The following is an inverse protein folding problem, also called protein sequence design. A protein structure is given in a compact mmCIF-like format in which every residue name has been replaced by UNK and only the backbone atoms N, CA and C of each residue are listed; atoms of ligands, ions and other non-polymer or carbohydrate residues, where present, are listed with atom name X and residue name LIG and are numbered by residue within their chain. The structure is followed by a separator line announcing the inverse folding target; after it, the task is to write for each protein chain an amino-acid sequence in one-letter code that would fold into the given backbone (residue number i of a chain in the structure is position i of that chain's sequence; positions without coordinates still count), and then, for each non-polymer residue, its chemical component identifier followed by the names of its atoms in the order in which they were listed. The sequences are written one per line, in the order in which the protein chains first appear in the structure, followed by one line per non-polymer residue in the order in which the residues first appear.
data_IF_205994333357
#
_entry.id   IF_205994333357
#
_cell.length_a   1.000
_cell.length_b   1.000
_cell.length_c   1.000
_cell.angle_alpha   90.00
_cell.angle_beta   90.00
_cell.angle_gamma   90.00
#
_symmetry.space_group_name_H-M   'P 1'
#
loop_
_entity.id
_entity.type
_entity.pdbx_description
1 polymer ?
#
# COMPACT_ATOMS: atom_id res chain seq x y z
N UNK A 1 54.38 66.29 4.34
CA UNK A 1 53.45 66.05 5.27
C UNK A 1 51.56 65.67 4.85
N UNK A 2 51.99 64.91 5.88
CA UNK A 2 51.81 64.84 7.25
C UNK A 2 49.80 64.71 7.33
N UNK A 3 49.40 63.81 7.79
CA UNK A 3 48.13 63.80 8.32
C UNK A 3 47.96 62.17 8.48
N UNK A 4 47.90 61.44 9.55
CA UNK A 4 47.33 60.23 9.70
C UNK A 4 45.85 60.95 10.38
N UNK A 5 45.11 60.00 10.46
CA UNK A 5 44.12 60.06 11.29
C UNK A 5 43.29 58.15 11.85
N UNK A 6 43.84 57.54 12.45
CA UNK A 6 43.11 56.09 12.96
C UNK A 6 41.07 56.46 12.84
N UNK A 7 40.51 55.38 12.74
CA UNK A 7 39.20 55.08 12.94
C UNK A 7 38.64 54.40 13.23
N UNK A 8 39.16 53.64 14.11
CA UNK A 8 38.93 51.90 14.81
C UNK A 8 37.06 52.05 14.66
N UNK A 9 37.37 50.28 13.97
CA UNK A 9 35.90 49.09 15.37
C UNK A 9 34.76 49.05 14.76
N UNK A 10 33.75 48.75 14.23
CA UNK A 10 32.71 48.19 14.24
C UNK A 10 31.98 46.80 13.27
N UNK A 11 33.28 45.76 13.47
CA UNK A 11 32.33 45.07 12.80
C UNK A 11 31.22 43.80 14.42
N UNK A 12 30.16 44.48 13.95
CA UNK A 12 29.07 44.00 14.74
C UNK A 12 28.74 42.69 14.39
N UNK A 13 29.00 41.46 14.49
CA UNK A 13 29.15 39.40 14.38
C UNK A 13 27.59 40.11 14.73
N UNK A 14 26.74 39.93 13.89
CA UNK A 14 25.36 39.33 14.31
C UNK A 14 25.61 37.64 13.94
N UNK A 15 25.64 37.36 15.62
CA UNK A 15 25.21 36.06 15.85
C UNK A 15 23.80 35.45 15.21
N UNK A 16 24.09 34.98 14.17
CA UNK A 16 22.80 34.28 13.80
C UNK A 16 22.31 33.02 14.70
N UNK A 17 21.44 33.51 15.52
CA UNK A 17 20.96 32.06 16.46
C UNK A 17 20.44 30.94 15.31
N UNK A 18 21.20 29.81 15.14
CA UNK A 18 21.42 28.59 14.83
C UNK A 18 19.63 28.23 15.59
N UNK A 19 18.29 28.39 14.75
CA UNK A 19 17.25 27.47 15.55
C UNK A 19 17.77 26.33 15.70
N UNK A 20 18.32 25.60 16.37
CA UNK A 20 18.52 24.03 17.02
C UNK A 20 17.55 23.44 15.86
N UNK A 21 17.83 22.29 15.29
CA UNK A 21 16.97 22.05 14.74
C UNK A 21 16.16 20.85 15.36
N UNK A 22 14.66 20.72 16.25
CA UNK A 22 14.44 19.77 17.00
C UNK A 22 15.08 18.83 16.83
N UNK A 23 15.32 17.75 17.47
CA UNK A 23 15.90 16.25 17.54
C UNK A 23 14.49 15.58 16.90
N UNK A 24 15.19 14.91 15.25
CA UNK A 24 14.05 14.70 14.57
C UNK A 24 13.19 13.10 15.10
N UNK A 25 12.02 12.86 15.73
CA UNK A 25 11.25 11.79 16.28
C UNK A 25 12.51 10.55 15.58
N UNK A 26 12.49 9.46 16.79
CA UNK A 26 13.19 8.34 15.77
C UNK A 26 12.72 7.33 15.16
N UNK A 27 11.27 7.99 14.59
CA UNK A 27 10.40 7.41 13.66
C UNK A 27 10.60 7.59 12.47
N UNK A 28 10.81 8.64 12.43
CA UNK A 28 10.38 9.65 11.44
C UNK A 28 12.72 9.72 10.86
N UNK A 29 13.28 9.79 11.90
CA UNK A 29 14.72 9.10 11.37
C UNK A 29 15.09 8.08 10.72
N UNK A 30 14.17 6.95 11.36
CA UNK A 30 14.32 5.61 10.41
C UNK A 30 13.45 5.57 9.85
N UNK A 31 12.24 6.21 8.65
CA UNK A 31 11.33 6.44 8.00
C UNK A 31 12.44 7.14 6.68
N UNK A 32 13.28 8.16 7.14
CA UNK A 32 13.89 8.41 6.32
C UNK A 32 15.08 8.10 5.90
N UNK A 33 15.65 7.01 6.52
CA UNK A 33 16.68 6.41 6.78
C UNK A 33 16.68 5.67 5.54
N UNK A 34 15.37 4.54 5.86
CA UNK A 34 14.57 3.58 4.55
C UNK A 34 14.52 4.00 3.25
N UNK A 35 13.72 5.63 3.43
CA UNK A 35 13.34 6.14 2.12
C UNK A 35 14.92 6.22 1.45
N UNK A 36 15.89 6.42 1.89
CA UNK A 36 17.15 7.13 1.12
C UNK A 36 18.03 5.15 0.76
N UNK A 37 17.58 4.38 0.91
CA UNK A 37 17.67 3.02 0.19
C UNK A 37 16.85 2.75 -1.14
N UNK A 38 17.49 3.52 -2.20
CA UNK A 38 16.73 2.92 -3.34
C UNK A 38 16.67 1.73 -3.80
N UNK A 39 15.09 0.91 -2.81
CA UNK A 39 14.73 -0.56 -3.48
C UNK A 39 13.78 -0.34 -4.41
N UNK A 40 13.76 0.23 -5.78
CA UNK A 40 12.55 0.56 -6.43
C UNK A 40 12.36 -1.01 -7.09
N UNK A 41 11.25 -1.36 -7.17
CA UNK A 41 10.90 -2.44 -8.07
C UNK A 41 10.10 -2.09 -9.25
N UNK A 42 10.42 -2.75 -10.38
CA UNK A 42 10.41 -2.00 -11.74
C UNK A 42 9.57 -3.05 -12.39
N UNK A 43 8.70 -4.63 -11.77
CA UNK A 43 8.23 -5.54 -11.91
C UNK A 43 8.94 -6.31 -13.35
N UNK A 44 8.85 -7.22 -13.19
CA UNK A 44 8.83 -8.41 -14.60
C UNK A 44 10.55 -8.43 -14.39
N UNK A 45 10.94 -8.70 -13.09
CA UNK A 45 12.21 -9.80 -12.48
C UNK A 45 13.33 -8.45 -12.46
N UNK A 46 13.25 -7.11 -12.79
CA UNK A 46 14.13 -5.78 -12.58
C UNK A 46 13.61 -5.21 -10.94
N UNK A 47 14.58 -5.19 -10.33
CA UNK A 47 14.68 -4.17 -9.11
C UNK A 47 15.90 -3.89 -8.78
N UNK A 48 16.24 -2.38 -7.54
CA UNK A 48 17.36 -2.17 -7.49
C UNK A 48 17.74 -2.94 -6.01
N UNK A 49 17.08 -3.57 -5.74
CA UNK A 49 16.60 -4.76 -4.65
C UNK A 49 16.61 -4.40 -3.27
N UNK A 50 16.47 -5.33 -2.17
CA UNK A 50 16.21 -5.05 -1.10
C UNK A 50 17.05 -5.21 0.16
N UNK A 51 17.99 -5.95 -0.50
CA UNK A 51 19.05 -6.04 0.54
C UNK A 51 19.51 -5.02 1.33
N UNK A 52 19.88 -4.05 1.27
CA UNK A 52 20.59 -2.97 2.34
C UNK A 52 19.76 -2.66 3.25
N UNK A 53 18.68 -2.25 2.71
CA UNK A 53 17.46 -1.93 3.67
C UNK A 53 16.75 -3.55 4.86
N UNK A 54 16.85 -4.36 4.15
CA UNK A 54 17.04 -5.24 4.85
C UNK A 54 18.20 -5.39 6.06
N UNK A 55 19.43 -5.46 5.57
CA UNK A 55 20.47 -5.61 6.55
C UNK A 55 20.03 -4.10 7.43
N UNK A 56 20.03 -3.33 6.68
CA UNK A 56 19.58 -2.18 7.88
C UNK A 56 18.07 -2.49 9.19
N UNK A 57 17.52 -3.13 8.37
CA UNK A 57 16.17 -3.55 9.67
C UNK A 57 16.38 -5.00 10.43
N UNK A 58 17.16 -5.49 10.07
CA UNK A 58 17.82 -6.75 10.98
C UNK A 58 18.75 -5.85 12.01
N UNK A 59 19.29 -5.08 11.88
CA UNK A 59 20.19 -4.90 12.34
C UNK A 59 19.84 -4.03 13.57
N UNK A 60 18.40 -3.32 12.90
CA UNK A 60 17.45 -2.29 14.24
C UNK A 60 17.31 -3.58 15.14
N UNK A 61 16.64 -4.51 14.44
CA UNK A 61 16.12 -5.73 15.08
C UNK A 61 16.75 -6.24 16.58
N UNK A 62 18.45 -6.37 15.65
CA UNK A 62 19.20 -7.06 16.52
C UNK A 62 19.79 -6.28 17.61
N UNK A 63 20.08 -5.01 17.75
CA UNK A 63 20.34 -3.94 18.63
C UNK A 63 18.75 -3.96 19.94
N UNK A 64 17.63 -4.41 19.44
CA UNK A 64 16.59 -4.78 20.38
C UNK A 64 16.88 -6.18 21.13
N UNK A 65 17.53 -6.85 20.88
CA UNK A 65 17.90 -8.33 21.57
C UNK A 65 17.39 -9.54 20.69
N UNK A 66 16.59 -9.23 19.77
CA UNK A 66 15.82 -10.01 18.89
C UNK A 66 16.86 -10.60 18.13
N UNK A 67 16.64 -12.09 17.42
CA UNK A 67 17.16 -12.66 16.60
C UNK A 67 16.66 -12.78 14.98
N UNK A 68 16.89 -11.64 14.45
CA UNK A 68 16.41 -11.36 12.77
C UNK A 68 16.74 -12.67 11.82
N UNK A 69 16.44 -13.54 10.90
CA UNK A 69 16.75 -14.14 9.97
C UNK A 69 16.23 -13.47 8.46
N UNK A 70 17.24 -13.05 7.36
CA UNK A 70 17.50 -13.06 6.33
C UNK A 70 17.34 -13.90 5.95
N UNK A 71 16.02 -13.97 4.61
CA UNK A 71 15.89 -14.72 3.29
C UNK A 71 15.95 -14.03 1.98
N UNK A 72 17.26 -14.61 1.18
CA UNK A 72 16.96 -14.50 -0.32
C UNK A 72 16.37 -15.44 -0.93
N UNK A 73 15.29 -14.77 -1.77
CA UNK A 73 14.43 -15.78 -2.46
C UNK A 73 15.31 -16.07 -3.74
N UNK A 74 16.08 -14.69 -4.19
CA UNK A 74 17.00 -14.42 -5.24
C UNK A 74 18.43 -13.52 -5.14
N UNK A 75 18.90 -13.37 -5.88
CA UNK A 75 20.04 -12.54 -5.34
C UNK A 75 18.96 -10.83 -5.49
N UNK A 76 19.42 -10.11 -4.59
CA UNK A 76 19.16 -8.53 -4.06
C UNK A 76 17.40 -8.64 -3.26
N UNK A 77 16.77 -9.92 -3.80
CA UNK A 77 15.46 -9.91 -3.03
C UNK A 77 15.33 -10.85 -1.53
N UNK A 78 15.74 -9.78 -0.77
CA UNK A 78 15.96 -10.27 0.99
C UNK A 78 14.86 -9.73 1.55
N UNK A 79 14.37 -10.40 2.22
CA UNK A 79 12.97 -10.67 3.22
C UNK A 79 13.58 -10.77 4.51
N UNK A 80 13.21 -9.90 5.78
CA UNK A 80 13.75 -10.28 7.00
C UNK A 80 12.45 -10.49 8.13
N UNK A 81 12.62 -11.86 8.57
CA UNK A 81 11.98 -12.06 9.69
C UNK A 81 12.31 -12.55 10.85
N UNK A 82 11.84 -11.98 12.28
CA UNK A 82 12.16 -12.28 13.74
C UNK A 82 10.88 -12.59 14.23
N UNK A 83 11.16 -13.36 15.42
CA UNK A 83 10.17 -13.60 16.44
C UNK A 83 10.72 -13.26 17.96
N UNK A 84 9.50 -12.25 18.57
CA UNK A 84 9.36 -11.70 19.62
C UNK A 84 8.40 -12.29 20.54
N UNK A 85 8.52 -12.78 21.64
CA UNK A 85 8.69 -13.56 22.89
C UNK A 85 7.72 -12.80 23.66
N UNK A 86 6.65 -12.82 23.38
CA UNK A 86 5.17 -12.47 24.37
C UNK A 86 5.12 -12.81 25.57
N UNK A 87 4.45 -12.62 26.74
CA UNK A 87 4.29 -12.45 28.38
C UNK A 87 3.04 -13.60 28.03
N UNK A 88 2.12 -13.81 27.68
CA UNK A 88 1.22 -14.83 27.34
C UNK A 88 1.41 -15.93 26.10
N UNK A 89 2.19 -16.79 25.81
CA UNK A 89 2.62 -17.64 24.60
C UNK A 89 1.88 -19.07 24.27
N UNK A 90 0.67 -18.85 25.35
CA UNK A 90 -0.28 -19.56 25.13
C UNK A 90 -1.66 -19.15 24.12
N UNK A 91 -1.90 -17.85 23.97
CA UNK A 91 -2.40 -16.91 23.21
C UNK A 91 -1.69 -17.06 21.44
N UNK A 92 -2.48 -17.26 20.50
CA UNK A 92 -2.23 -16.89 19.00
C UNK A 92 -1.00 -15.92 18.56
N UNK A 93 -0.14 -16.65 17.90
CA UNK A 93 0.77 -15.07 17.78
C UNK A 93 0.18 -14.22 16.91
N UNK A 94 0.49 -13.05 16.16
CA UNK A 94 0.04 -11.84 15.91
C UNK A 94 1.48 -11.47 14.34
N UNK A 95 0.94 -11.86 13.39
CA UNK A 95 2.05 -11.10 12.29
C UNK A 95 1.98 -9.72 12.51
N UNK A 96 3.01 -8.82 12.43
CA UNK A 96 3.37 -7.29 12.09
C UNK A 96 4.06 -7.40 10.99
N UNK A 97 3.70 -7.12 9.34
CA UNK A 97 4.61 -6.99 8.47
C UNK A 97 4.26 -5.75 7.60
N UNK A 98 5.48 -5.77 6.75
CA UNK A 98 5.68 -4.66 5.64
C UNK A 98 6.73 -4.89 4.76
N UNK A 99 6.78 -3.90 3.82
CA UNK A 99 7.76 -4.58 2.30
C UNK A 99 8.16 -3.59 2.35
N UNK A 100 9.47 -3.68 1.79
CA UNK A 100 10.67 -2.48 2.12
C UNK A 100 10.80 -2.14 0.39
N UNK A 101 10.72 -3.02 -0.49
CA UNK A 101 10.54 -2.44 -2.11
C UNK A 101 9.60 -1.10 -1.91
N UNK A 102 9.58 -0.25 -3.05
CA UNK A 102 8.71 0.75 -3.72
C UNK A 102 8.54 0.47 -4.98
N UNK A 103 7.53 1.38 -5.54
CA UNK A 103 7.45 1.46 -7.00
C UNK A 103 8.60 2.79 -7.51
N UNK A 104 8.55 2.40 -8.83
CA UNK A 104 9.34 3.89 -9.64
C UNK A 104 8.88 4.99 -8.97
N UNK A 105 9.99 6.12 -9.67
CA UNK A 105 9.85 7.67 -9.02
C UNK A 105 10.22 8.13 -10.73
N UNK A 106 10.04 9.12 -10.82
CA UNK A 106 10.39 9.75 -11.74
C UNK A 106 10.78 11.20 -11.04
N UNK A 107 12.63 11.34 -10.50
CA UNK A 107 12.22 12.67 -10.06
C UNK A 107 12.12 13.98 -10.73
N UNK A 108 11.77 14.24 -12.16
CA UNK A 108 11.77 15.15 -12.76
C UNK A 108 10.45 15.83 -12.52
N UNK A 109 9.85 14.59 -11.84
CA UNK A 109 7.91 15.21 -11.57
C UNK A 109 7.74 15.58 -10.18
N UNK A 110 9.00 15.15 -9.41
CA UNK A 110 8.59 15.99 -8.04
C UNK A 110 9.11 16.89 -7.67
N UNK A 111 8.74 17.52 -6.81
CA UNK A 111 9.20 18.92 -5.91
C UNK A 111 10.61 18.81 -5.03
N UNK A 112 11.28 17.79 -4.42
CA UNK A 112 12.20 16.94 -4.07
C UNK A 112 12.36 16.12 -4.63
N UNK A 113 13.78 15.76 -3.92
CA UNK A 113 14.51 13.80 -4.61
C UNK A 113 13.32 13.49 -3.91
N UNK A 114 13.00 12.33 -4.52
CA UNK A 114 12.05 11.18 -4.40
C UNK A 114 13.07 10.31 -2.95
N UNK A 115 14.61 9.97 -3.42
CA UNK A 115 14.89 9.07 -2.39
C UNK A 115 15.98 10.33 -1.09
N UNK A 116 15.82 11.08 -0.97
CA UNK A 116 16.42 12.20 -0.16
C UNK A 116 15.74 11.81 1.74
N UNK A 117 14.03 11.45 2.06
CA UNK A 117 13.81 11.68 2.45
C UNK A 117 13.73 13.28 3.47
N UNK A 118 13.31 14.26 2.31
CA UNK A 118 13.84 15.79 2.40
C UNK A 118 12.44 15.78 3.88
N UNK A 119 12.94 16.42 4.81
CA UNK A 119 12.13 16.98 5.90
C UNK A 119 11.69 18.48 5.51
N UNK A 120 9.99 18.84 5.04
CA UNK A 120 9.56 19.65 4.82
C UNK A 120 8.72 20.34 5.65
N UNK A 121 8.08 21.48 5.64
CA UNK A 121 6.89 22.03 6.27
C UNK A 121 6.05 21.04 7.31
N UNK A 122 6.77 20.35 8.09
CA UNK A 122 6.30 19.28 9.28
C UNK A 122 5.70 18.20 8.55
N UNK A 123 6.60 17.44 7.39
CA UNK A 123 6.55 16.27 6.73
C UNK A 123 7.38 15.78 6.18
N UNK A 124 7.83 14.55 5.90
CA UNK A 124 8.56 13.36 5.41
C UNK A 124 8.20 13.25 3.84
N UNK A 125 9.17 13.72 3.20
CA UNK A 125 8.77 13.71 1.97
C UNK A 125 9.93 12.70 1.68
N UNK A 126 9.18 11.71 0.27
CA UNK A 126 9.96 10.64 -0.23
C UNK A 126 9.67 9.37 -1.14
N UNK A 127 10.15 8.65 -1.63
CA UNK A 127 9.20 7.73 -2.55
C UNK A 127 9.18 6.34 -1.06
N UNK A 128 7.90 6.24 -0.58
CA UNK A 128 7.85 4.95 0.48
C UNK A 128 7.39 5.66 2.15
N UNK A 129 7.47 6.83 1.90
CA UNK A 129 6.97 7.35 2.68
C UNK A 129 5.23 7.08 3.17
N UNK A 130 4.57 7.01 2.55
CA UNK A 130 3.23 6.54 2.13
C UNK A 130 2.79 5.05 2.22
N UNK A 131 3.68 4.43 1.15
CA UNK A 131 3.83 2.98 0.69
C UNK A 131 5.12 2.43 0.55
N UNK A 132 5.83 1.59 2.09
CA UNK A 132 5.04 1.39 3.41
C UNK A 132 6.29 1.63 4.56
N UNK A 133 7.24 2.57 4.31
CA UNK A 133 8.66 2.78 4.76
C UNK A 133 8.13 3.39 6.10
N UNK A 134 7.04 3.98 6.44
CA UNK A 134 6.20 4.50 7.31
C UNK A 134 5.80 3.76 8.48
N UNK A 135 5.29 2.54 7.84
CA UNK A 135 5.24 1.48 8.86
C UNK A 135 5.90 0.85 8.81
N UNK A 136 7.00 0.54 8.45
CA UNK A 136 8.06 -0.24 8.69
C UNK A 136 8.98 0.73 10.12
N UNK A 137 8.99 1.28 9.84
CA UNK A 137 9.58 2.66 11.38
C UNK A 137 8.92 2.68 12.31
N UNK A 138 7.16 2.76 12.17
CA UNK A 138 6.95 2.65 13.36
C UNK A 138 6.55 0.97 14.33
N UNK A 139 6.92 0.28 13.16
CA UNK A 139 6.91 -1.00 13.70
C UNK A 139 7.84 -1.13 14.52
N UNK A 140 9.52 -0.80 13.95
CA UNK A 140 10.61 -0.67 14.48
C UNK A 140 10.50 -0.02 16.22
N UNK A 141 10.01 1.50 16.04
CA UNK A 141 10.09 2.26 16.83
C UNK A 141 8.95 1.62 17.90
N UNK A 142 7.99 1.36 17.70
CA UNK A 142 7.01 0.64 18.36
C UNK A 142 7.58 -0.76 19.54
N UNK A 143 8.52 -0.96 18.80
CA UNK A 143 8.99 -2.21 19.38
C UNK A 143 10.39 -1.44 20.66
N UNK A 144 10.88 -0.92 19.84
CA UNK A 144 11.62 0.10 20.87
C UNK A 144 11.18 0.23 21.98
N UNK A 145 10.28 0.81 22.06
CA UNK A 145 9.01 1.23 23.23
C UNK A 145 9.10 0.22 24.53
N UNK A 146 8.30 -1.07 23.79
CA UNK A 146 7.75 -1.99 24.42
C UNK A 146 9.36 -2.60 24.81
N UNK A 147 10.36 -2.74 24.51
CA UNK A 147 11.32 -4.20 24.71
C UNK A 147 12.57 -3.35 25.20
N UNK A 148 12.79 -1.55 25.15
CA UNK A 148 13.86 -0.58 26.22
C UNK A 148 12.73 0.02 27.21
N UNK A 149 11.58 -0.80 27.39
CA UNK A 149 10.68 -0.48 28.46
C UNK A 149 11.16 -1.46 29.64
N UNK A 150 11.52 -2.52 29.14
CA UNK A 150 11.96 -4.09 29.58
C UNK A 150 10.16 -4.86 29.60
N UNK A 151 9.39 -4.45 29.15
CA UNK A 151 8.30 -5.60 28.95
C UNK A 151 7.82 -6.07 27.62
N UNK A 152 7.24 -6.85 27.81
CA UNK A 152 6.87 -8.07 26.61
C UNK A 152 5.39 -7.40 25.56
N UNK A 153 5.59 -8.08 24.17
CA UNK A 153 4.30 -7.68 24.06
C UNK A 153 3.13 -8.77 24.48
N UNK A 154 2.24 -8.40 24.69
CA UNK A 154 0.90 -9.31 24.95
C UNK A 154 0.34 -10.81 24.67
N UNK A 155 0.88 -10.99 23.32
CA UNK A 155 1.84 -12.58 22.65
C UNK A 155 2.97 -12.80 21.58
N UNK A 156 2.79 -13.35 21.14
CA UNK A 156 4.02 -14.11 20.57
C UNK A 156 4.07 -12.89 19.17
N UNK A 157 5.00 -11.93 18.79
CA UNK A 157 5.01 -11.58 17.57
C UNK A 157 5.75 -12.26 16.37
N UNK A 158 5.67 -12.14 15.35
CA UNK A 158 5.79 -12.39 13.92
C UNK A 158 6.08 -10.60 13.10
N UNK A 159 7.13 -10.67 13.66
CA UNK A 159 7.87 -9.34 12.86
C UNK A 159 8.53 -9.87 11.18
N UNK A 160 7.77 -9.39 10.03
CA UNK A 160 8.34 -9.21 8.28
C UNK A 160 8.38 -7.97 7.81
N UNK A 161 9.36 -8.33 7.30
CA UNK A 161 9.58 -7.13 6.34
C UNK A 161 10.07 -7.75 4.84
N UNK A 162 8.81 -7.77 4.27
CA UNK A 162 9.38 -8.64 3.20
C UNK A 162 9.53 -8.15 1.48
N UNK A 163 10.33 -8.47 0.73
CA UNK A 163 10.98 -8.39 -0.74
C UNK A 163 9.41 -8.34 -1.46
N UNK A 164 10.05 -7.70 -2.79
CA UNK A 164 9.14 -7.49 -4.00
C UNK A 164 7.29 -7.54 -3.61
N UNK A 165 6.77 -6.73 -2.93
CA UNK A 165 5.16 -6.80 -2.87
C UNK A 165 4.75 -5.48 -4.09
N UNK A 166 5.29 -4.95 -4.39
CA UNK A 166 4.84 -4.32 -5.35
C UNK A 166 5.03 -4.52 -6.95
N UNK A 167 5.64 -5.71 -6.79
CA UNK A 167 5.51 -6.69 -8.23
C UNK A 167 4.55 -7.87 -8.00
N UNK A 168 3.58 -8.07 -6.53
CA UNK A 168 2.99 -9.46 -6.47
C UNK A 168 3.65 -9.84 -5.09
N UNK A 169 4.78 -9.82 -4.79
CA UNK A 169 5.24 -10.51 -3.39
C UNK A 169 5.55 -12.09 -3.76
N UNK A 170 5.70 -12.28 -5.33
CA UNK A 170 6.00 -13.75 -5.79
C UNK A 170 7.48 -14.34 -4.88
N UNK A 171 8.40 -13.35 -4.63
CA UNK A 171 9.84 -13.38 -4.17
C UNK A 171 10.22 -12.92 -2.68
N UNK A 172 9.12 -12.51 -2.42
CA UNK A 172 8.90 -11.94 -1.04
C UNK A 172 8.02 -12.94 0.01
N UNK A 173 6.75 -12.42 0.21
CA UNK A 173 5.99 -13.07 1.20
C UNK A 173 5.47 -14.73 0.71
N UNK A 174 4.96 -14.75 -0.83
CA UNK A 174 4.50 -16.05 -1.61
C UNK A 174 5.48 -16.65 -1.21
N UNK A 175 7.17 -16.54 -1.51
CA UNK A 175 7.94 -17.69 -1.29
C UNK A 175 8.00 -17.84 0.19
N UNK A 176 8.10 -17.24 0.99
CA UNK A 176 8.29 -17.23 2.64
C UNK A 176 7.28 -18.08 2.92
N UNK A 177 6.26 -18.15 2.54
CA UNK A 177 4.49 -18.73 3.00
C UNK A 177 4.72 -19.98 2.35
N UNK A 178 5.71 -20.44 1.37
CA UNK A 178 5.45 -21.38 -0.02
C UNK A 178 6.59 -22.09 0.36
N UNK A 179 8.00 -21.87 1.38
CA UNK A 179 8.94 -22.46 1.42
C UNK A 179 9.41 -22.56 2.94
N UNK A 180 8.96 -21.88 3.61
CA UNK A 180 9.20 -21.60 5.21
C UNK A 180 7.81 -21.09 6.09
N UNK A 181 6.86 -21.92 5.61
CA UNK A 181 5.79 -21.75 6.78
C UNK A 181 5.71 -21.94 8.29
N UNK A 182 7.01 -22.57 8.65
CA UNK A 182 7.12 -22.95 10.08
C UNK A 182 7.45 -20.93 10.98
N UNK A 183 8.13 -20.06 10.18
CA UNK A 183 7.81 -18.84 10.42
C UNK A 183 6.89 -18.01 11.01
N UNK A 184 5.87 -18.65 10.28
CA UNK A 184 4.34 -18.08 11.03
C UNK A 184 3.65 -18.91 11.91
N UNK A 185 4.15 -20.23 12.06
CA UNK A 185 3.68 -21.39 13.36
C UNK A 185 3.12 -20.52 14.09
N UNK A 186 1.35 -20.53 14.63
CA UNK A 186 0.56 -20.14 15.46
C UNK A 186 -0.02 -18.63 15.40
N UNK A 187 0.26 -18.15 13.92
CA UNK A 187 -0.61 -16.90 13.99
C UNK A 187 -1.59 -17.40 12.85
N UNK A 188 -2.51 -16.30 13.54
CA UNK A 188 -3.83 -16.56 13.41
C UNK A 188 -4.49 -15.55 12.67
N UNK A 189 -3.62 -14.07 12.91
CA UNK A 189 -3.89 -12.86 12.41
C UNK A 189 -2.61 -12.21 12.71
N UNK A 190 -2.85 -11.16 11.32
CA UNK A 190 -2.14 -10.21 10.89
C UNK A 190 -2.66 -8.80 10.83
N UNK A 191 -1.74 -7.78 10.62
CA UNK A 191 -1.72 -6.25 10.88
C UNK A 191 -0.65 -6.00 9.49
N UNK A 192 -0.83 -5.12 8.96
CA UNK A 192 0.29 -4.30 7.85
C UNK A 192 -0.50 -2.82 7.17
N UNK A 193 -0.15 -2.54 5.91
CA UNK A 193 -0.46 -1.59 5.68
C UNK A 193 -1.68 -1.28 4.73
N UNK A 194 -1.86 -0.03 3.87
CA UNK A 194 -2.99 0.71 3.57
C UNK A 194 -4.56 0.25 4.37
N UNK A 195 -4.50 0.92 6.11
CA UNK A 195 -5.25 0.85 6.78
C UNK A 195 -5.21 2.14 8.14
N UNK A 196 -5.68 2.10 9.09
CA UNK A 196 -5.39 2.59 9.83
C UNK A 196 -5.06 3.89 10.38
N UNK A 197 -5.34 4.72 8.39
CA UNK A 197 -5.30 6.36 8.43
C UNK A 197 -6.68 6.76 8.90
N UNK A 198 -6.84 8.14 9.11
CA UNK A 198 -7.81 9.14 9.38
C UNK A 198 -8.45 9.62 8.37
N UNK A 199 -9.65 9.49 8.16
CA UNK A 199 -10.38 10.27 7.13
C UNK A 199 -11.24 11.17 7.52
N UNK A 200 -11.75 12.31 6.91
CA UNK A 200 -13.32 13.81 7.31
C UNK A 200 -14.02 13.36 6.90
N UNK A 201 -15.09 12.98 7.42
CA UNK A 201 -16.23 12.63 7.15
C UNK A 201 -17.80 13.95 7.75
N UNK A 202 -17.55 15.25 6.92
CA UNK A 202 -18.43 15.90 7.06
C UNK A 202 -17.85 17.13 8.76
N UNK A 203 -16.28 17.18 8.42
CA UNK A 203 -15.80 17.37 9.79
C UNK A 203 -15.63 16.08 11.03
N UNK A 204 -16.16 15.08 11.13
CA UNK A 204 -16.04 13.99 12.09
C UNK A 204 -14.83 13.20 11.44
N UNK A 205 -13.54 13.22 12.25
CA UNK A 205 -12.89 12.16 11.89
C UNK A 205 -13.35 10.69 11.95
N UNK A 206 -13.02 9.97 10.99
CA UNK A 206 -13.14 8.18 11.49
C UNK A 206 -11.62 7.93 10.65
N UNK A 207 -11.49 6.51 11.37
CA UNK A 207 -10.33 5.83 10.78
C UNK A 207 -10.78 4.25 10.09
N UNK A 208 -10.01 4.57 8.86
CA UNK A 208 -10.03 3.53 7.93
C UNK A 208 -9.66 1.79 8.53
N UNK A 209 -10.42 0.91 8.98
CA UNK A 209 -9.66 -0.46 8.88
C UNK A 209 -9.88 -1.25 7.69
N UNK A 210 -8.46 -1.91 7.08
CA UNK A 210 -8.78 -2.45 5.64
C UNK A 210 -9.02 -4.02 6.30
N UNK A 211 -10.34 -4.41 6.04
CA UNK A 211 -10.85 -6.19 6.14
C UNK A 211 -11.07 -6.81 4.97
N UNK A 212 -10.87 -5.80 3.78
CA UNK A 212 -10.79 -7.30 2.39
C UNK A 212 -9.71 -6.20 1.33
N UNK A 213 -9.54 -7.22 0.33
CA UNK A 213 -8.80 -6.83 -0.86
C UNK A 213 -9.44 -7.41 -2.45
N UNK A 214 -9.57 -6.77 -3.22
CA UNK A 214 -9.94 -7.28 -4.00
C UNK A 214 -8.98 -7.60 -5.18
N UNK A 215 -9.37 -8.96 -5.90
CA UNK A 215 -8.52 -9.33 -6.54
C UNK A 215 -8.04 -9.14 -7.46
N UNK A 216 -6.89 -9.21 -7.94
CA UNK A 216 -5.75 -8.91 -8.85
C UNK A 216 -5.56 -9.80 -10.37
N UNK A 217 -5.84 -9.32 -11.33
CA UNK A 217 -5.78 -10.31 -12.67
C UNK A 217 -4.98 -9.50 -13.51
N UNK A 218 -4.25 -9.56 -13.99
CA UNK A 218 -3.54 -9.35 -15.32
C UNK A 218 -3.87 -10.06 -16.70
N UNK A 219 -4.46 -9.62 -17.71
CA UNK A 219 -4.77 -10.47 -18.89
C UNK A 219 -4.00 -9.77 -19.88
N UNK A 220 -3.72 -10.42 -20.80
CA UNK A 220 -3.38 -10.29 -22.04
C UNK A 220 -4.04 -10.30 -22.74
N UNK A 221 -4.54 -9.33 -24.10
CA UNK A 221 -5.87 -9.44 -25.18
C UNK A 221 -4.75 -9.98 -26.63
N UNK A 222 -5.08 -10.71 -27.60
CA UNK A 222 -4.75 -11.13 -28.56
C UNK A 222 -5.54 -11.30 -29.52
N UNK A 223 -5.70 -10.33 -30.61
CA UNK A 223 -5.93 -10.37 -31.63
C UNK A 223 -4.98 -11.23 -32.79
N UNK A 224 -5.74 -11.88 -33.77
CA UNK A 224 -4.43 -12.72 -34.68
C UNK A 224 -5.68 -11.81 -36.04
N UNK A 225 -4.93 -11.98 -37.15
CA UNK A 225 -5.40 -11.36 -38.69
C UNK A 225 -4.36 -11.73 -39.60
N UNK A 226 -5.09 -11.19 -41.09
CA UNK A 226 -4.29 -11.03 -41.94
C UNK A 226 -3.24 -10.29 -42.22
N UNK A 227 -1.55 -10.79 -42.21
CA UNK A 227 -0.63 -9.69 -42.82
C UNK A 227 -0.71 -9.27 -44.14
N UNK A 228 -0.47 -8.28 -44.83
CA UNK A 228 -0.83 -7.91 -45.88
C UNK A 228 0.15 -6.72 -46.01
N UNK A 229 0.15 -6.04 -47.44
CA UNK A 229 0.34 -4.55 -47.20
C UNK A 229 -0.65 -3.53 -47.50
N UNK A 230 -0.41 -2.71 -46.90
CA UNK A 230 -1.64 -1.50 -46.32
C UNK A 230 -2.04 -1.15 -47.35
N UNK A 231 -1.80 -1.32 -48.39
CA UNK A 231 -2.99 -1.03 -49.55
C UNK A 231 -3.99 -1.82 -49.75
N UNK A 232 -3.70 -3.07 -49.17
CA UNK A 232 -4.24 -4.17 -49.26
C UNK A 232 -6.08 -3.56 -49.06
N UNK A 233 -7.13 -4.31 -49.56
CA UNK A 233 -8.08 -4.43 -48.48
C UNK A 233 -8.45 -5.53 -48.07
N UNK A 234 -8.33 -5.52 -46.28
CA UNK A 234 -8.34 -6.88 -45.89
C UNK A 234 -9.61 -6.42 -44.84
N UNK A 235 -10.20 -7.18 -44.22
CA UNK A 235 -11.05 -7.70 -43.20
C UNK A 235 -10.67 -8.09 -42.54
N UNK A 236 -9.85 -9.20 -42.44
CA UNK A 236 -9.29 -9.67 -41.17
C UNK A 236 -7.90 -8.94 -40.65
N UNK A 237 -8.59 -7.73 -39.66
CA UNK A 237 -7.35 -7.27 -39.45
C UNK A 237 -7.13 -7.66 -37.96
N UNK A 238 -6.02 -7.54 -37.64
CA UNK A 238 -5.75 -8.02 -35.89
C UNK A 238 -6.01 -6.52 -35.62
N UNK A 239 -5.34 -5.42 -36.01
CA UNK A 239 -5.45 -3.61 -35.23
C UNK A 239 -6.64 -3.75 -35.15
N UNK A 240 -7.83 -3.90 -36.05
CA UNK A 240 -9.12 -3.39 -36.11
C UNK A 240 -10.12 -4.29 -34.82
N UNK A 241 -9.45 -5.61 -35.02
CA UNK A 241 -10.39 -6.62 -33.92
C UNK A 241 -10.01 -6.35 -32.71
N UNK A 242 -8.82 -5.73 -31.98
CA UNK A 242 -8.21 -5.67 -30.76
C UNK A 242 -8.97 -4.08 -30.06
N UNK A 243 -8.42 -3.06 -31.41
CA UNK A 243 -9.28 -1.54 -31.02
C UNK A 243 -10.57 -1.58 -30.79
N UNK A 244 -11.55 -2.38 -31.47
CA UNK A 244 -12.84 -3.04 -30.74
C UNK A 244 -12.75 -3.67 -29.77
N UNK A 245 -12.57 -4.77 -29.44
CA UNK A 245 -12.16 -5.37 -28.15
C UNK A 245 -11.67 -4.37 -26.83
N UNK A 246 -10.76 -3.65 -27.23
CA UNK A 246 -9.83 -2.62 -25.80
C UNK A 246 -11.24 -1.88 -25.76
N UNK A 247 -11.85 -0.88 -27.23
CA UNK A 247 -12.66 -0.10 -26.66
C UNK A 247 -14.25 -0.51 -25.75
N UNK A 248 -14.78 -1.86 -26.26
CA UNK A 248 -15.45 -2.70 -25.21
C UNK A 248 -15.10 -2.80 -23.97
N UNK A 249 -14.16 -3.34 -24.08
CA UNK A 249 -13.37 -3.36 -22.20
C UNK A 249 -13.37 -2.06 -21.54
N UNK A 250 -12.69 -0.90 -22.25
CA UNK A 250 -12.41 0.09 -21.61
C UNK A 250 -13.86 1.11 -21.36
N UNK A 251 -15.61 1.22 -22.16
CA UNK A 251 -16.33 1.33 -21.78
C UNK A 251 -17.15 0.36 -21.30
N UNK A 252 -17.28 -0.53 -20.60
CA UNK A 252 -17.62 -1.61 -19.71
C UNK A 252 -18.16 -0.71 -18.44
N UNK A 253 -19.32 -0.72 -18.07
CA UNK A 253 -19.26 -0.29 -16.45
C UNK A 253 -20.05 -1.31 -15.75
N UNK A 254 -19.35 -2.11 -15.31
CA UNK A 254 -19.58 -2.90 -14.26
C UNK A 254 -20.45 -2.96 -12.95
N UNK A 255 -21.94 -3.12 -12.60
CA UNK A 255 -22.86 -3.17 -11.75
C UNK A 255 -22.20 -2.76 -10.26
N UNK A 256 -22.47 -1.99 -9.43
CA UNK A 256 -22.59 -2.03 -8.17
C UNK A 256 -22.52 -3.28 -7.71
N UNK A 257 -21.87 -4.01 -6.94
CA UNK A 257 -22.22 -5.27 -5.94
C UNK A 257 -21.17 -4.93 -4.61
N UNK A 258 -22.31 -4.84 -2.79
CA UNK A 258 -21.64 -4.52 -1.92
C UNK A 258 -21.17 -5.92 -1.65
N UNK A 259 -20.20 -5.94 -1.27
CA UNK A 259 -19.15 -7.00 -0.14
C UNK A 259 -19.98 -6.72 1.20
N UNK A 260 -20.07 -7.90 2.44
CA UNK A 260 -20.48 -6.92 3.54
C UNK A 260 -19.31 -5.81 4.34
N UNK A 261 -17.99 -5.67 4.18
CA UNK A 261 -17.16 -5.08 3.94
C UNK A 261 -18.01 -3.32 3.67
N UNK A 262 -18.10 -3.34 1.91
CA UNK A 262 -19.01 -2.05 1.65
C UNK A 262 -20.07 -1.92 2.16
N UNK A 263 -20.96 -2.97 2.45
CA UNK A 263 -22.15 -2.67 3.01
C UNK A 263 -21.99 -1.86 4.59
N UNK A 264 -21.09 -2.58 5.51
CA UNK A 264 -20.97 -1.90 6.77
C UNK A 264 -20.72 -0.32 6.34
N UNK A 265 -19.35 -0.39 5.46
CA UNK A 265 -19.01 0.97 5.72
C UNK A 265 -19.45 2.50 5.04
N UNK A 266 -20.68 1.83 3.82
CA UNK A 266 -21.83 2.98 3.79
C UNK A 266 -22.77 3.01 4.76
N UNK A 267 -22.93 1.75 5.51
CA UNK A 267 -24.16 1.81 6.48
C UNK A 267 -23.66 3.29 7.50
N UNK A 268 -22.59 2.65 7.79
CA UNK A 268 -21.85 3.93 8.96
C UNK A 268 -21.29 5.20 8.29
N UNK A 269 -21.00 5.46 6.98
CA UNK A 269 -20.84 6.39 6.99
C UNK A 269 -22.46 7.56 6.58
N UNK A 270 -23.25 6.74 6.13
CA UNK A 270 -24.84 7.15 6.12
C UNK A 270 -25.20 7.71 7.34
N UNK A 271 -25.10 7.10 8.60
CA UNK A 271 -24.93 7.12 9.83
C UNK A 271 -24.46 8.57 10.40
N UNK A 272 -22.46 8.72 10.22
CA UNK A 272 -22.14 9.85 10.20
C UNK A 272 -23.23 10.97 9.63
N UNK A 273 -23.08 10.88 8.96
CA UNK A 273 -23.60 12.17 7.85
C UNK A 273 -25.43 12.29 8.01
N UNK A 274 -26.32 11.40 8.85
CA UNK A 274 -27.13 11.49 9.54
C UNK A 274 -28.64 11.52 8.32
N UNK A 275 -27.92 10.49 6.93
CA UNK A 275 -28.71 10.38 5.98
C UNK A 275 -29.38 9.28 5.98
N UNK A 276 -30.34 8.82 5.13
CA UNK A 276 -31.03 7.63 4.89
C UNK A 276 -30.03 6.79 3.86
N UNK A 277 -29.45 5.72 3.70
CA UNK A 277 -28.96 4.62 2.93
C UNK A 277 -30.09 4.06 2.18
N UNK A 278 -30.85 4.31 2.50
CA UNK A 278 -32.03 3.81 1.09
C UNK A 278 -32.65 5.01 0.15
N UNK A 279 -31.85 6.27 0.43
CA UNK A 279 -32.74 7.57 -0.16
C UNK A 279 -31.41 7.89 -0.44
N UNK A 280 -30.00 7.58 -0.20
CA UNK A 280 -28.62 8.23 -0.66
C UNK A 280 -28.15 6.61 -1.67
N UNK A 281 -27.55 6.53 -2.72
CA UNK A 281 -27.35 5.36 -3.50
C UNK A 281 -25.89 5.63 -2.89
N UNK A 282 -25.19 4.74 -3.28
CA UNK A 282 -23.86 3.40 -3.18
C UNK A 282 -23.26 4.73 -3.43
N UNK A 283 -22.78 5.15 -4.46
CA UNK A 283 -21.54 6.42 -5.32
C UNK A 283 -21.77 8.02 -4.19
N UNK A 284 -22.98 7.99 -4.20
CA UNK A 284 -22.95 9.12 -3.76
C UNK A 284 -22.81 9.28 -1.92
N UNK A 285 -22.86 8.07 -1.23
CA UNK A 285 -22.10 7.99 -0.10
C UNK A 285 -20.78 7.78 -0.14
N UNK A 286 -20.15 7.14 -1.16
CA UNK A 286 -18.63 6.91 -1.38
C UNK A 286 -18.27 8.86 -1.45
N UNK A 287 -19.30 8.77 -2.60
CA UNK A 287 -18.40 10.63 -2.80
C UNK A 287 -18.28 11.49 -0.96
N UNK A 288 -19.04 10.95 -0.57
CA UNK A 288 -19.25 12.10 0.56
C UNK A 288 -18.18 11.63 1.62
N UNK A 289 -17.42 10.67 1.26
CA UNK A 289 -16.18 10.22 1.93
C UNK A 289 -15.08 11.28 1.60
N UNK A 290 -15.19 12.13 0.62
CA UNK A 290 -14.27 13.64 0.14
C UNK A 290 -13.27 12.70 -0.10
N UNK A 291 -11.91 13.32 0.12
CA UNK A 291 -10.81 12.71 -0.28
C UNK A 291 -10.62 11.25 -0.37
N UNK A 292 -11.26 10.41 0.15
CA UNK A 292 -11.11 9.10 -0.44
C UNK A 292 -12.52 8.54 -0.98
N UNK A 293 -13.18 9.19 -1.80
CA UNK A 293 -13.91 9.40 -2.63
C UNK A 293 -14.09 8.55 -3.88
N UNK A 294 -12.78 8.72 -4.14
CA UNK A 294 -12.24 7.82 -5.67
C UNK A 294 -11.80 6.57 -5.80
N UNK A 295 -11.04 6.34 -4.45
CA UNK A 295 -10.67 5.30 -3.71
C UNK A 295 -11.89 4.29 -3.36
N UNK A 296 -12.94 4.83 -2.72
CA UNK A 296 -13.91 3.92 -1.89
C UNK A 296 -14.84 3.56 -3.42
N UNK A 297 -15.24 4.48 -4.08
CA UNK A 297 -16.10 4.37 -5.44
C UNK A 297 -15.33 2.94 -6.22
N UNK A 298 -13.91 3.44 -6.37
CA UNK A 298 -13.59 1.94 -6.91
C UNK A 298 -13.52 0.22 -6.50
N UNK A 299 -14.11 0.47 -5.10
CA UNK A 299 -14.33 -0.96 -3.99
C UNK A 299 -16.03 -1.35 -4.60
N UNK A 300 -16.76 -0.55 -4.93
CA UNK A 300 -18.12 -1.01 -5.07
C UNK A 300 -18.17 -1.83 -6.03
N UNK A 301 -17.47 -1.68 -7.14
CA UNK A 301 -17.65 -2.76 -8.14
C UNK A 301 -16.66 -3.07 -9.19
N UNK A 302 -16.26 -4.42 -9.97
CA UNK A 302 -15.31 -5.06 -10.64
C UNK A 302 -14.29 -3.20 -11.98
N UNK A 303 -13.49 -3.27 -11.82
CA UNK A 303 -12.74 -2.29 -12.76
C UNK A 303 -12.05 -3.02 -13.66
N UNK A 304 -11.92 -2.67 -15.18
CA UNK A 304 -11.41 -3.03 -15.76
C UNK A 304 -10.69 -2.03 -16.89
N UNK A 305 -9.46 -1.90 -16.58
CA UNK A 305 -8.38 -1.20 -17.46
C UNK A 305 -7.57 -1.56 -18.50
N UNK A 306 -7.41 -1.26 -19.62
CA UNK A 306 -7.23 -1.21 -20.74
C UNK A 306 -5.79 -0.16 -20.45
N UNK A 307 -4.02 -1.20 -20.26
CA UNK A 307 -3.21 -0.36 -19.75
C UNK A 307 -2.17 -0.39 -21.00
N UNK A 308 -1.74 -1.58 -21.48
CA UNK A 308 -1.10 -1.28 -23.01
C UNK A 308 -1.57 -1.83 -23.97
N UNK A 309 -1.17 -1.46 -25.16
CA UNK A 309 -1.66 -1.30 -26.24
C UNK A 309 -0.33 -1.58 -27.58
N UNK A 310 -0.47 -2.59 -28.19
CA UNK A 310 0.49 -2.80 -28.76
C UNK A 310 0.64 -3.41 -30.36
N UNK A 311 0.63 -2.98 -31.57
CA UNK A 311 0.62 -3.23 -32.62
C UNK A 311 1.23 -2.53 -34.23
N UNK A 312 1.63 -3.25 -35.26
CA UNK A 312 2.66 -2.84 -35.82
C UNK A 312 3.76 -2.55 -35.86
N UNK A 313 4.61 -2.60 -36.86
CA UNK A 313 6.27 -2.08 -36.77
C UNK A 313 6.60 -1.13 -37.81
N UNK A 314 5.59 -1.04 -38.70
CA UNK A 314 5.69 -0.34 -40.03
C UNK A 314 4.37 0.16 -40.77
N UNK A 315 4.21 1.77 -40.89
CA UNK A 315 3.19 2.48 -41.15
C UNK A 315 2.47 1.94 -42.57
N UNK A 316 3.24 1.50 -43.26
CA UNK A 316 2.46 0.18 -44.88
C UNK A 316 2.81 -1.33 -44.56
N UNK A 317 2.49 -1.75 -43.39
CA UNK A 317 2.10 -3.10 -43.18
C UNK A 317 1.10 -3.53 -42.22
N UNK A 318 0.12 -4.33 -42.60
CA UNK A 318 -0.77 -4.31 -41.97
C UNK A 318 -0.36 -5.82 -40.72
N UNK A 319 -0.06 -5.79 -40.12
CA UNK A 319 0.33 -6.86 -38.66
C UNK A 319 -0.72 -8.22 -38.70
N UNK A 320 0.12 -8.97 -38.73
CA UNK A 320 -0.88 -10.83 -38.05
C UNK A 320 -1.44 -10.10 -36.72
N UNK A 321 -0.61 -9.76 -35.67
CA UNK A 321 -0.79 -9.60 -34.30
C UNK A 321 -0.95 -8.20 -33.66
N UNK A 322 -2.22 -8.12 -32.64
CA UNK A 322 -1.88 -6.88 -32.39
C UNK A 322 -2.23 -7.57 -30.27
N UNK A 323 -1.60 -6.85 -29.57
CA UNK A 323 -1.93 -7.10 -27.91
C UNK A 323 -2.44 -6.08 -27.70
N UNK A 324 -3.26 -6.33 -26.05
CA UNK A 324 -3.54 -5.04 -25.40
C UNK A 324 -3.02 -5.85 -23.83
N UNK A 325 -2.81 -4.90 -23.04
CA UNK A 325 -2.76 -5.75 -21.34
C UNK A 325 -3.71 -4.72 -20.56
N UNK A 326 -4.90 -5.57 -19.83
CA UNK A 326 -5.81 -5.32 -19.14
C UNK A 326 -5.77 -5.60 -17.28
N UNK A 327 -5.50 -4.35 -16.90
CA UNK A 327 -5.75 -4.52 -15.01
C UNK A 327 -6.72 -4.79 -15.33
N UNK A 328 -7.42 -5.88 -14.05
CA UNK A 328 -8.78 -6.43 -13.77
C UNK A 328 -8.62 -6.57 -12.67
N UNK A 329 -9.58 -5.59 -11.20
CA UNK A 329 -9.70 -5.55 -10.24
C UNK A 329 -11.16 -6.39 -9.84
N UNK A 330 -11.37 -7.43 -9.68
CA UNK A 330 -12.71 -8.26 -9.09
C UNK A 330 -13.36 -8.36 -7.78
N UNK A 331 -14.59 -7.88 -7.42
CA UNK A 331 -14.96 -8.28 -5.85
C UNK A 331 -13.99 -9.46 -5.81
N UNK A 332 -14.39 -10.02 -4.28
CA UNK A 332 -13.89 -11.49 -3.50
C UNK A 332 -14.70 -12.34 -4.09
N UNK A 333 -14.32 -13.48 -4.68
CA UNK A 333 -15.17 -14.46 -5.37
C UNK A 333 -15.55 -14.67 -6.58
N UNK A 334 -15.67 -13.10 -6.78
CA UNK A 334 -16.08 -12.88 -8.30
C UNK A 334 -15.40 -13.00 -9.91
N UNK A 335 -13.73 -13.80 -9.62
CA UNK A 335 -12.55 -13.73 -10.48
C UNK A 335 -13.10 -14.29 -11.57
N UNK A 336 -13.86 -16.08 -11.66
CA UNK A 336 -14.07 -16.74 -12.27
C UNK A 336 -14.99 -16.31 -13.61
N UNK A 337 -16.69 -15.29 -12.63
CA UNK A 337 -17.53 -14.82 -13.45
C UNK A 337 -17.09 -13.86 -14.23
N UNK A 338 -16.18 -12.88 -13.88
CA UNK A 338 -15.94 -11.95 -14.38
C UNK A 338 -15.06 -11.93 -15.66
N UNK A 339 -13.71 -12.78 -15.49
CA UNK A 339 -13.20 -13.49 -16.47
C UNK A 339 -13.95 -14.35 -17.79
N UNK A 340 -15.14 -14.54 -17.26
CA UNK A 340 -15.91 -15.60 -18.43
C UNK A 340 -16.52 -14.51 -18.92
N UNK A 341 -17.64 -13.27 -18.13
CA UNK A 341 -17.82 -12.18 -18.83
C UNK A 341 -16.68 -11.04 -19.77
N UNK A 342 -15.70 -11.11 -19.15
CA UNK A 342 -14.76 -10.45 -20.26
C UNK A 342 -14.69 -11.30 -21.37
N UNK A 343 -14.98 -12.50 -21.69
CA UNK A 343 -14.47 -13.35 -22.53
C UNK A 343 -15.42 -13.44 -23.82
N UNK A 344 -17.24 -12.84 -23.20
CA UNK A 344 -17.76 -12.97 -23.96
C UNK A 344 -18.13 -11.65 -24.37
N UNK A 345 -17.53 -10.40 -23.48
CA UNK A 345 -17.67 -8.71 -24.32
C UNK A 345 -16.93 -9.12 -25.52
N UNK A 346 -15.61 -9.77 -25.42
CA UNK A 346 -14.93 -9.36 -26.49
C UNK A 346 -14.75 -10.36 -27.84
N UNK A 347 -15.20 -11.15 -27.40
CA UNK A 347 -15.98 -12.32 -28.23
C UNK A 347 -14.71 -13.14 -29.01
N UNK A 348 -15.05 -14.42 -29.55
CA UNK A 348 -14.36 -15.46 -29.83
C UNK A 348 -12.81 -14.98 -30.88
N UNK A 349 -12.75 -13.89 -31.56
CA UNK A 349 -11.76 -13.62 -32.59
C UNK A 349 -10.62 -12.92 -31.32
N UNK A 350 -10.61 -12.96 -29.87
CA UNK A 350 -10.16 -12.46 -29.18
C UNK A 350 -9.79 -13.40 -27.92
N UNK A 351 -8.18 -13.93 -28.16
CA UNK A 351 -7.56 -14.58 -27.62
C UNK A 351 -7.33 -14.14 -25.80
N UNK A 352 -7.64 -14.45 -24.80
CA UNK A 352 -7.59 -14.01 -23.45
C UNK A 352 -6.38 -14.84 -22.49
N UNK A 353 -5.21 -14.49 -22.57
CA UNK A 353 -4.07 -15.18 -21.69
C UNK A 353 -4.24 -14.38 -20.26
N UNK A 354 -4.20 -15.08 -19.03
CA UNK A 354 -3.87 -14.37 -17.78
C UNK A 354 -2.40 -14.76 -18.09
N UNK A 355 -2.07 -13.38 -17.24
CA UNK A 355 -0.82 -13.00 -17.11
C UNK A 355 -0.51 -13.52 -15.62
N UNK A 356 -1.26 -12.79 -14.97
CA UNK A 356 -0.94 -12.81 -13.62
C UNK A 356 -2.24 -13.12 -12.59
N UNK A 357 -2.80 -14.25 -11.58
CA UNK A 357 -3.96 -14.33 -10.57
C UNK A 357 -3.47 -14.24 -9.32
N UNK A 358 -4.04 -13.25 -8.75
CA UNK A 358 -4.35 -13.01 -7.30
C UNK A 358 -5.85 -13.41 -7.01
N UNK A 359 -6.43 -14.17 -5.64
CA UNK A 359 -7.40 -14.17 -4.95
C UNK A 359 -7.84 -12.67 -4.69
N UNK A 360 -9.43 -12.28 -4.11
CA UNK A 360 -9.92 -11.43 -3.59
C UNK A 360 -10.05 -12.23 -2.15
N UNK A 361 -9.69 -11.14 -1.15
CA UNK A 361 -9.89 -11.36 0.38
C UNK A 361 -11.07 -10.11 0.88
N UNK A 362 -11.93 -11.59 2.14
CA UNK A 362 -13.03 -10.39 2.64
C UNK A 362 -12.25 -10.97 4.15
N UNK A 363 -12.19 -10.59 5.06
CA UNK A 363 -12.19 -10.38 6.71
C UNK A 363 -13.12 -9.80 7.21
N UNK A 364 -14.38 -10.54 8.33
CA UNK A 364 -14.99 -9.85 8.96
C UNK A 364 -14.47 -9.11 9.88
N UNK A 365 -15.37 -7.66 10.11
CA UNK A 365 -15.10 -6.74 11.18
C UNK A 365 -15.54 -6.52 12.53
N UNK A 366 -15.35 -8.22 12.82
CA UNK A 366 -15.42 -8.27 14.16
C UNK A 366 -14.41 -9.11 14.49
N UNK A 367 -14.38 -9.50 16.01
CA UNK A 367 -14.02 -10.11 17.06
C UNK A 367 -12.43 -9.11 17.58
N UNK A 368 -11.62 -10.10 18.65
CA UNK A 368 -10.79 -9.68 19.08
C UNK A 368 -9.87 -8.71 19.20
N UNK A 369 -9.25 -8.87 18.01
CA UNK A 369 -8.78 -7.84 16.99
C UNK A 369 -8.84 -6.32 16.55
N UNK A 370 -10.15 -6.51 16.34
CA UNK A 370 -11.26 -5.41 15.79
C UNK A 370 -11.55 -4.67 16.49
N UNK A 371 -11.54 -5.29 17.95
CA UNK A 371 -11.93 -4.66 19.36
C UNK A 371 -10.93 -3.77 19.76
N UNK A 372 -10.00 -4.76 19.61
CA UNK A 372 -8.49 -4.32 20.30
C UNK A 372 -8.13 -2.95 19.59
N UNK A 373 -7.98 -3.07 18.67
CA UNK A 373 -7.88 -1.83 17.29
C UNK A 373 -8.64 -0.99 17.96
N UNK A 374 -9.91 -0.70 17.82
CA UNK A 374 -10.81 0.12 17.70
C UNK A 374 -10.81 1.06 19.17
N UNK A 375 -10.57 0.31 20.50
CA UNK A 375 -10.52 0.33 21.53
C UNK A 375 -8.60 1.21 21.63
N UNK A 376 -7.80 0.88 21.27
CA UNK A 376 -6.35 1.53 21.50
C UNK A 376 -6.61 2.87 20.73
N UNK A 377 -7.31 3.07 19.06
CA UNK A 377 -7.22 4.20 18.38
C UNK A 377 -8.66 4.88 19.71
N UNK A 378 -9.35 4.43 20.42
CA UNK A 378 -10.35 5.51 20.68
C UNK A 378 -9.67 5.63 21.94
N UNK A 379 -8.85 5.22 22.41
CA UNK A 379 -7.82 5.81 23.54
C UNK A 379 -6.96 6.77 23.34
N UNK A 380 -6.35 7.08 22.13
CA UNK A 380 -5.73 8.24 21.41
C UNK A 380 -6.28 9.15 20.71
N UNK A 381 -7.63 9.15 20.46
CA UNK A 381 -8.45 9.98 19.62
C UNK A 381 -9.92 9.10 20.22
N UNK A 382 -10.22 10.07 21.10
CA UNK A 382 -12.01 9.52 21.59
C UNK A 382 -12.70 10.18 20.23
N UNK A 383 -13.87 9.23 20.72
CA UNK A 383 -15.20 9.26 19.48
C UNK A 383 -15.06 9.38 18.06
N UNK A 384 -13.57 9.04 17.70
CA UNK A 384 -13.30 8.50 16.28
C UNK A 384 -13.72 7.23 15.67
N UNK A 385 -14.73 6.90 14.98
CA UNK A 385 -15.35 5.47 14.43
C UNK A 385 -14.01 4.99 13.76
N UNK A 386 -14.10 3.78 13.74
CA UNK A 386 -13.45 2.67 13.08
C UNK A 386 -14.05 2.15 11.92
N UNK A 387 -14.07 2.34 10.64
CA UNK A 387 -15.09 1.61 9.56
C UNK A 387 -14.48 0.81 9.11
N UNK A 388 -14.80 -0.47 8.63
CA UNK A 388 -13.98 -1.09 7.27
C UNK A 388 -14.31 -1.25 6.21
N UNK A 389 -13.00 -0.93 5.49
CA UNK A 389 -13.06 -0.31 4.04
C UNK A 389 -12.45 -1.99 3.08
N UNK A 390 -12.78 -1.98 1.73
CA UNK A 390 -12.26 -2.94 0.40
C UNK A 390 -11.51 -2.07 0.14
N UNK A 391 -9.80 -2.52 0.40
CA UNK A 391 -9.30 -2.64 -0.84
C UNK A 391 -9.00 -2.57 -1.98
N UNK A 392 -8.70 -1.96 -3.25
CA UNK A 392 -9.01 -1.89 -4.14
C UNK A 392 -7.96 -2.91 -4.98
N UNK A 393 -6.71 -2.64 -4.34
CA UNK A 393 -5.26 -3.40 -4.39
C UNK A 393 -5.22 -4.58 -4.14
N UNK A 394 -3.79 -4.84 -3.73
CA UNK A 394 -3.16 -6.40 -3.21
C UNK A 394 -2.49 -5.99 -1.59
N UNK A 395 -2.12 -6.38 -1.34
CA UNK A 395 -0.99 -6.45 -0.14
C UNK A 395 -0.73 -8.11 -0.17
N UNK A 396 0.62 -8.74 0.91
CA UNK A 396 0.71 -9.67 1.67
C UNK A 396 0.60 -10.42 2.00
N UNK A 397 -0.97 -9.98 2.86
CA UNK A 397 -2.09 -10.77 3.72
C UNK A 397 -2.33 -11.82 2.51
N UNK A 398 -2.38 -11.46 1.42
CA UNK A 398 -2.63 -12.73 0.19
C UNK A 398 -1.65 -13.68 0.57
N UNK A 399 -0.60 -13.75 0.55
CA UNK A 399 0.28 -14.94 1.07
C UNK A 399 -0.23 -15.68 2.16
N UNK A 400 -0.10 -14.51 2.90
CA UNK A 400 -0.57 -15.49 4.67
C UNK A 400 -2.17 -15.90 5.20
N UNK A 401 -2.96 -15.27 3.90
CA UNK A 401 -4.21 -16.45 4.33
C UNK A 401 -3.91 -18.02 3.46
N UNK A 402 -3.38 -18.14 3.28
CA UNK A 402 -2.85 -19.43 2.30
C UNK A 402 -2.77 -20.28 3.50
N UNK A 403 -1.83 -19.12 4.63
CA UNK A 403 -2.10 -20.02 6.04
C UNK A 403 -3.47 -20.43 6.42
N UNK A 404 -4.11 -19.64 6.43
CA UNK A 404 -5.85 -19.22 7.31
C UNK A 404 -4.98 -18.40 8.20
N UNK A 405 -4.47 -17.19 7.82
CA UNK A 405 -3.85 -15.96 8.52
C UNK A 405 -5.17 -15.23 8.08
N UNK A 406 -5.94 -14.21 8.91
CA UNK A 406 -6.67 -13.35 8.92
C UNK A 406 -6.03 -12.10 8.89
N UNK A 407 -5.76 -11.20 7.70
CA UNK A 407 -4.76 -9.79 6.98
C UNK A 407 -6.02 -8.48 7.51
N UNK A 408 -5.41 -7.78 8.01
CA UNK A 408 -6.26 -6.73 8.04
C UNK A 408 -4.67 -5.32 8.18
N UNK A 409 -5.33 -4.14 7.01
CA UNK A 409 -4.59 -3.26 6.98
C UNK A 409 -4.55 -1.91 7.87
N UNK A 410 -3.39 -2.00 9.35
CA UNK A 410 -3.63 -1.02 9.92
C UNK A 410 -2.16 -0.50 10.35
N UNK A 411 -1.91 0.65 9.33
CA UNK A 411 -1.49 1.17 9.57
C UNK A 411 -1.65 2.33 10.00
N UNK A 412 -1.74 2.95 11.17
CA UNK A 412 -2.51 4.45 12.10
C UNK A 412 -1.41 5.39 11.70
N UNK A 413 -2.28 6.34 11.37
CA UNK A 413 -1.90 7.65 10.87
C UNK A 413 -3.29 9.06 11.60
N UNK A 414 -2.99 9.82 11.88
CA UNK A 414 -3.62 10.71 12.67
C UNK A 414 -3.57 11.84 11.23
N UNK A 415 -4.36 11.94 10.18
CA UNK A 415 -3.73 12.79 9.43
C UNK A 415 -4.59 14.60 9.24
N UNK A 416 -4.17 15.12 8.97
CA UNK A 416 -5.03 16.48 8.55
C UNK A 416 -6.24 16.13 7.49
N UNK A 417 -6.98 16.76 7.55
CA UNK A 417 -8.10 16.62 6.63
C UNK A 417 -8.71 17.00 5.73
N UNK A 418 -7.68 18.09 4.97
CA UNK A 418 -7.46 18.37 3.53
C UNK A 418 -5.89 17.50 2.98
N UNK A 419 -5.76 16.50 3.32
CA UNK A 419 -4.64 15.94 3.28
C UNK A 419 -4.87 14.52 1.95
N UNK A 420 -4.73 14.88 0.95
CA UNK A 420 -5.23 13.79 0.27
C UNK A 420 -4.13 12.63 0.27
N UNK A 421 -4.37 11.50 1.41
CA UNK A 421 -3.64 10.90 1.57
C UNK A 421 -3.58 9.42 0.43
N UNK A 422 -5.00 9.37 -0.15
CA UNK A 422 -5.02 7.91 -0.87
C UNK A 422 -4.50 8.32 -2.13
N UNK A 423 -4.50 9.74 -2.58
CA UNK A 423 -3.96 10.31 -3.84
C UNK A 423 -2.53 9.86 -3.56
N UNK A 424 -1.51 9.85 -2.72
CA UNK A 424 -0.26 9.63 -2.78
C UNK A 424 0.62 8.33 -2.93
N UNK A 425 -0.78 7.60 -2.85
CA UNK A 425 0.03 5.72 -3.11
C UNK A 425 0.40 5.83 -4.74
N UNK A 426 1.99 5.48 -4.49
CA UNK A 426 2.31 5.37 -5.99
C UNK A 426 2.37 6.74 -6.71
N UNK A 427 2.19 8.00 -6.02
CA UNK A 427 1.68 9.12 -6.52
C UNK A 427 3.00 9.78 -6.82
N UNK A 428 2.95 11.15 -7.25
CA UNK A 428 4.20 12.60 -6.64
C UNK A 428 3.53 12.61 -5.90
N UNK A 429 5.24 13.33 -5.10
CA UNK A 429 5.55 13.89 -3.67
C UNK A 429 4.70 13.70 -2.49
N UNK A 430 4.93 12.09 -2.87
CA UNK A 430 4.12 11.36 -1.47
C UNK A 430 5.52 12.05 -0.16
N UNK A 431 4.03 12.17 0.55
CA UNK A 431 4.74 12.55 2.17
C UNK A 431 3.71 12.21 3.15
N UNK A 432 4.78 12.41 4.86
CA UNK A 432 3.83 11.80 6.24
C UNK A 432 3.91 13.01 6.54
N UNK A 433 2.78 13.38 7.47
CA UNK A 433 3.17 14.07 8.77
C UNK A 433 4.05 13.82 9.54
N UNK A 434 4.99 14.61 10.09
CA UNK A 434 5.53 14.30 11.19
C UNK A 434 4.76 13.28 12.62
N UNK A 435 3.57 14.55 12.96
CA UNK A 435 3.36 13.92 14.15
C UNK A 435 2.33 12.93 14.14
N UNK A 436 1.88 12.33 12.63
CA UNK A 436 1.49 11.29 12.37
C UNK A 436 2.23 10.07 12.74
N UNK A 437 3.43 10.08 12.08
CA UNK A 437 4.28 9.06 12.64
C UNK A 437 4.28 8.75 13.96
N UNK A 438 4.54 9.67 15.13
CA UNK A 438 4.79 9.86 16.51
C UNK A 438 3.13 9.43 17.02
N UNK A 439 2.14 9.82 15.98
CA UNK A 439 0.26 8.85 16.64
C UNK A 439 0.61 7.48 16.29
N UNK A 440 0.75 6.77 14.90
CA UNK A 440 1.03 5.77 14.78
C UNK A 440 2.23 4.89 15.16
N UNK A 441 3.02 4.96 16.01
CA UNK A 441 4.03 4.35 17.02
C UNK A 441 3.67 4.33 18.43
N UNK A 442 2.71 5.31 18.90
CA UNK A 442 1.79 5.47 20.18
C UNK A 442 0.76 4.02 20.21
N UNK A 443 0.24 4.17 19.31
CA UNK A 443 -0.97 3.51 18.78
C UNK A 443 -0.59 2.18 18.56
N UNK A 444 0.44 1.46 17.72
CA UNK A 444 0.92 0.36 17.76
C UNK A 444 1.39 0.00 18.81
N UNK A 445 2.36 0.21 19.29
CA UNK A 445 3.14 -0.07 21.04
C UNK A 445 1.70 0.16 22.01
N UNK A 446 0.78 0.51 22.01
CA UNK A 446 -0.25 0.26 22.74
C UNK A 446 -1.17 -0.71 22.54
N UNK A 447 -1.36 -0.99 21.04
CA UNK A 447 -1.67 -2.22 20.86
C UNK A 447 -0.64 -3.72 20.98
N UNK A 448 0.01 -3.16 20.98
CA UNK A 448 1.10 -4.72 20.66
C UNK A 448 1.22 -5.33 21.93
N UNK A 449 1.37 -3.79 23.17
CA UNK A 449 1.42 -4.10 24.69
C UNK A 449 0.23 -4.80 25.00
N UNK A 450 -1.13 -4.65 25.10
CA UNK A 450 -2.31 -4.80 25.41
C UNK A 450 -3.24 -6.11 24.55
N UNK A 451 -2.94 -6.15 23.68
CA UNK A 451 -3.44 -7.36 22.36
C UNK A 451 -2.63 -8.47 22.65
#
# INVERSE_FOLDING_TARGET
MSGTCEGTDGYRRAMSSSAENPELDATAQIARDLIRFDTTNYGEGRSNGETDAAEYLAARLENLGLKPQLFDSEPGRTSVVARVEGADRSKPALVVHGHSDVVPAQPDNWSVDPFEGVIKDGMLWGRGAVDMKNMDAMMITALQDILGSGRQPARDLVIAFFADEEAGGVLGSHHLVDTRPELFAGATEAISEVGGYSISLNGTRAYLLQTGEKSLVWAKLIARGQAAHGSRLIHDNAVTKLAEAVAKVGRRQWPIRLTDTTTELLGEVARILGVDPQKVGPDELAIATGTAAGFIQATLRTTTNPTMLTAGYKHNVIPDTAEALIDIRTLPGEEDAVLAELADLVGPDIEIVTMHRDIGLETSFDGPLVDAITATLNSHDPRAPVLPYLLSGGTDNKALSKLGIKGYGFAPLKLPPELDFPAMFHGVDERVPLDALVFGRQVLTELLLNY
#
